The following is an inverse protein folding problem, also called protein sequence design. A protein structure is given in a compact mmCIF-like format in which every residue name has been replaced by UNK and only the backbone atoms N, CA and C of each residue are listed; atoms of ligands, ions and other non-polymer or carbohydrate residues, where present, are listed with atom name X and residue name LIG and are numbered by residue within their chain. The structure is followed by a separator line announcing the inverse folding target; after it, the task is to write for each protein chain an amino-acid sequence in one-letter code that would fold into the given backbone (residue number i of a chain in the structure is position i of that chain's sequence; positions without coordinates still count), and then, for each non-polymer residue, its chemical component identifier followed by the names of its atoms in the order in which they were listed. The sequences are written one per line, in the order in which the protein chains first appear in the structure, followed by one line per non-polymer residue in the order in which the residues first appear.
data_IF_201224467817
#
_entry.id   IF_201224467817
#
_cell.length_a   1.000
_cell.length_b   1.000
_cell.length_c   1.000
_cell.angle_alpha   90.00
_cell.angle_beta   90.00
_cell.angle_gamma   90.00
#
_symmetry.space_group_name_H-M   'P 1'
#
loop_
_entity.id
_entity.type
_entity.pdbx_description
1 polymer ?
#
# COMPACT_ATOMS: atom_id res chain seq x y z
N UNK A 1 -15.30 -1.00 -15.37
CA UNK A 1 -15.43 -2.44 -15.96
C UNK A 1 -16.66 -2.86 -15.03
N UNK A 2 -17.31 -3.99 -15.20
CA UNK A 2 -17.94 -5.22 -14.82
C UNK A 2 -17.74 -5.77 -14.02
N UNK A 3 -17.88 -5.63 -12.76
CA UNK A 3 -17.46 -6.72 -11.51
C UNK A 3 -18.48 -7.89 -10.85
N UNK A 4 -18.00 -8.79 -11.76
CA UNK A 4 -18.44 -10.45 -11.38
C UNK A 4 -17.53 -11.61 -10.54
N UNK A 5 -18.46 -12.45 -10.65
CA UNK A 5 -17.13 -13.36 -10.10
C UNK A 5 -16.11 -14.27 -11.00
N UNK A 6 -16.73 -13.95 -12.42
CA UNK A 6 -16.06 -14.52 -13.19
C UNK A 6 -14.87 -13.18 -13.46
N UNK A 7 -14.66 -11.80 -13.61
CA UNK A 7 -14.11 -11.04 -13.58
C UNK A 7 -12.27 -10.83 -12.20
N UNK A 8 -13.47 -11.28 -11.24
CA UNK A 8 -12.71 -11.13 -9.46
C UNK A 8 -11.44 -12.48 -9.52
N UNK A 9 -12.17 -13.98 -10.39
CA UNK A 9 -11.04 -14.36 -10.85
C UNK A 9 -10.16 -14.55 -12.03
N UNK A 10 -10.56 -14.19 -13.12
CA UNK A 10 -9.42 -13.61 -13.83
C UNK A 10 -8.49 -12.44 -13.58
N UNK A 11 -9.01 -11.58 -12.93
CA UNK A 11 -8.05 -10.34 -12.54
C UNK A 11 -6.83 -11.00 -11.42
N UNK A 12 -6.95 -12.28 -10.85
CA UNK A 12 -6.45 -12.83 -10.10
C UNK A 12 -5.20 -14.11 -10.38
N UNK A 13 -5.85 -14.20 -12.10
CA UNK A 13 -5.10 -15.64 -12.58
C UNK A 13 -5.91 -17.02 -12.82
N UNK A 14 -6.40 -17.21 -13.97
CA UNK A 14 -6.27 -18.48 -13.55
C UNK A 14 -5.66 -19.64 -14.00
N UNK A 15 -5.43 -21.15 -14.38
CA UNK A 15 -5.05 -22.19 -15.21
C UNK A 15 -5.19 -22.04 -16.48
N UNK A 16 -4.05 -21.61 -17.16
CA UNK A 16 -4.16 -21.60 -18.58
C UNK A 16 -4.31 -22.99 -19.18
N UNK A 17 -3.47 -24.22 -18.60
CA UNK A 17 -3.49 -25.47 -19.20
C UNK A 17 -4.90 -26.23 -18.60
N UNK A 18 -5.58 -26.13 -17.64
CA UNK A 18 -6.97 -26.30 -17.59
C UNK A 18 -8.20 -26.29 -18.44
N UNK A 19 -8.09 -25.00 -19.12
CA UNK A 19 -9.06 -24.92 -20.38
C UNK A 19 -9.55 -26.13 -20.80
N UNK A 20 -8.89 -26.92 -21.46
CA UNK A 20 -9.02 -28.16 -22.31
C UNK A 20 -10.14 -29.42 -21.55
N UNK A 21 -9.10 -29.65 -20.19
CA UNK A 21 -10.00 -30.05 -19.12
C UNK A 21 -11.40 -29.28 -18.67
N UNK A 22 -11.63 -28.39 -18.84
CA UNK A 22 -13.10 -27.69 -18.19
C UNK A 22 -13.76 -27.92 -18.97
N UNK A 23 -13.37 -27.91 -20.83
CA UNK A 23 -14.43 -28.39 -21.60
C UNK A 23 -14.76 -29.72 -21.77
N UNK A 24 -14.29 -30.53 -21.49
CA UNK A 24 -14.48 -32.00 -21.51
C UNK A 24 -14.87 -32.10 -20.32
N UNK A 25 -15.26 -32.49 -19.03
CA UNK A 25 -16.10 -31.82 -18.50
C UNK A 25 -17.51 -31.30 -18.22
N UNK A 26 -17.15 -30.03 -18.66
CA UNK A 26 -18.71 -29.28 -19.32
C UNK A 26 -19.63 -30.16 -20.37
N UNK A 27 -18.69 -30.53 -21.67
CA UNK A 27 -18.91 -31.53 -22.65
C UNK A 27 -20.01 -32.71 -22.22
N UNK A 28 -19.14 -33.53 -20.73
CA UNK A 28 -19.84 -34.34 -20.50
C UNK A 28 -21.12 -34.60 -19.79
N UNK A 29 -20.94 -33.48 -18.66
CA UNK A 29 -21.93 -32.95 -17.64
C UNK A 29 -23.10 -32.24 -18.51
N UNK A 30 -22.89 -31.65 -20.18
CA UNK A 30 -23.93 -31.64 -21.02
C UNK A 30 -24.62 -32.92 -21.65
N UNK A 31 -24.09 -33.91 -22.02
CA UNK A 31 -24.28 -35.19 -22.87
C UNK A 31 -25.18 -35.91 -21.39
N UNK A 32 -24.88 -35.89 -20.40
CA UNK A 32 -25.51 -36.81 -18.92
C UNK A 32 -26.64 -36.09 -18.88
N UNK A 33 -26.54 -34.56 -18.74
CA UNK A 33 -28.28 -34.05 -17.72
C UNK A 33 -29.40 -33.57 -19.56
N UNK A 34 -28.56 -33.43 -20.53
CA UNK A 34 -29.39 -32.76 -21.45
C UNK A 34 -29.55 -33.98 -22.84
N UNK A 35 -28.69 -34.89 -22.88
CA UNK A 35 -28.50 -36.35 -23.73
C UNK A 35 -27.86 -35.21 -25.13
N UNK A 36 -27.51 -36.19 -26.12
CA UNK A 36 -26.94 -35.67 -27.18
C UNK A 36 -25.59 -36.80 -27.39
N UNK A 37 -24.61 -36.32 -28.11
CA UNK A 37 -23.43 -36.70 -28.50
C UNK A 37 -22.55 -35.62 -29.25
N UNK A 38 -21.33 -36.23 -29.02
CA UNK A 38 -20.17 -35.58 -28.99
C UNK A 38 -19.89 -35.19 -30.55
N UNK A 39 -20.04 -34.36 -31.89
CA UNK A 39 -20.01 -34.32 -33.08
C UNK A 39 -18.71 -33.95 -33.80
N UNK A 40 -17.58 -33.53 -33.06
CA UNK A 40 -16.51 -32.58 -33.54
C UNK A 40 -15.68 -33.06 -33.07
N UNK A 41 -14.32 -33.36 -33.02
CA UNK A 41 -13.37 -32.98 -32.06
C UNK A 41 -12.62 -32.19 -31.44
N UNK A 42 -12.00 -31.84 -30.30
CA UNK A 42 -11.66 -30.64 -29.84
C UNK A 42 -10.38 -29.92 -30.73
N UNK A 43 -11.32 -28.69 -30.66
CA UNK A 43 -9.89 -27.50 -31.89
C UNK A 43 -9.77 -26.77 -30.35
N UNK A 44 -8.42 -26.98 -30.14
CA UNK A 44 -7.12 -26.17 -29.21
C UNK A 44 -6.42 -25.11 -30.03
N UNK A 45 -6.64 -24.21 -29.58
CA UNK A 45 -5.54 -23.00 -29.74
C UNK A 45 -5.21 -22.19 -29.32
N UNK A 46 -3.47 -23.10 -28.94
CA UNK A 46 -2.96 -22.61 -27.19
C UNK A 46 -1.23 -22.40 -28.22
N UNK A 47 -1.12 -21.32 -28.82
CA UNK A 47 0.27 -21.32 -29.85
C UNK A 47 1.32 -20.94 -28.88
N UNK A 48 1.24 -20.50 -27.72
CA UNK A 48 2.32 -20.44 -26.63
C UNK A 48 2.17 -20.65 -25.72
N UNK A 49 2.08 -22.01 -24.98
CA UNK A 49 1.51 -23.02 -23.87
C UNK A 49 2.76 -21.96 -22.40
N UNK A 50 2.14 -21.97 -21.53
CA UNK A 50 2.86 -21.19 -20.15
C UNK A 50 2.84 -22.28 -19.93
N UNK A 51 4.86 -22.55 -19.69
CA UNK A 51 5.09 -23.67 -18.73
C UNK A 51 5.52 -23.28 -17.20
N UNK A 52 5.47 -23.87 -16.27
CA UNK A 52 5.39 -24.40 -15.12
C UNK A 52 6.80 -23.13 -14.49
N UNK A 53 6.79 -22.27 -13.32
CA UNK A 53 7.95 -21.65 -13.01
C UNK A 53 8.88 -22.50 -12.29
N UNK A 54 10.15 -22.24 -12.28
CA UNK A 54 11.54 -22.22 -11.75
C UNK A 54 11.26 -21.75 -10.97
N UNK A 55 12.12 -22.35 -9.50
CA UNK A 55 12.54 -21.76 -8.38
C UNK A 55 13.17 -22.47 -7.96
N UNK A 56 14.41 -22.04 -7.17
CA UNK A 56 15.29 -21.98 -6.66
C UNK A 56 15.52 -21.85 -5.10
N UNK A 57 15.51 -22.80 -4.69
CA UNK A 57 15.11 -22.93 -3.12
C UNK A 57 16.28 -23.14 -2.04
N UNK A 58 16.99 -22.32 -1.66
CA UNK A 58 17.87 -22.73 -0.29
C UNK A 58 17.31 -23.22 0.86
N UNK A 59 17.40 -24.60 1.76
CA UNK A 59 16.87 -24.47 2.59
C UNK A 59 17.47 -23.25 3.90
N UNK A 60 18.65 -22.96 3.67
CA UNK A 60 19.33 -21.82 4.72
C UNK A 60 18.17 -21.05 4.50
N UNK A 61 17.93 -20.05 3.35
CA UNK A 61 16.91 -18.86 3.21
C UNK A 61 15.55 -19.44 3.74
N UNK A 62 15.17 -20.62 3.66
CA UNK A 62 13.89 -20.83 4.63
C UNK A 62 13.98 -20.79 6.02
N UNK A 63 14.72 -21.24 6.39
CA UNK A 63 15.23 -21.02 7.71
C UNK A 63 15.35 -19.48 8.18
N UNK A 64 16.20 -18.75 7.55
CA UNK A 64 16.48 -17.34 7.93
C UNK A 64 14.87 -16.55 7.89
N UNK A 65 14.61 -16.71 6.89
CA UNK A 65 13.15 -15.93 6.68
C UNK A 65 12.07 -16.37 7.58
N UNK A 66 12.09 -17.75 7.75
CA UNK A 66 10.88 -18.33 8.71
C UNK A 66 11.37 -18.11 10.77
N UNK A 67 12.65 -17.90 10.63
CA UNK A 67 13.53 -17.74 12.18
C UNK A 67 13.16 -18.94 12.85
N UNK A 68 13.18 -20.23 12.05
CA UNK A 68 13.22 -21.32 13.10
C UNK A 68 13.38 -22.59 11.51
N UNK A 69 14.33 -23.61 11.82
CA UNK A 69 14.80 -24.61 11.38
C UNK A 69 13.65 -25.23 11.34
N UNK A 70 13.27 -25.77 9.95
CA UNK A 70 12.51 -27.08 9.42
C UNK A 70 13.06 -28.45 9.23
N UNK A 71 12.75 -29.47 9.48
CA UNK A 71 13.26 -30.91 8.83
C UNK A 71 13.08 -30.33 7.11
N UNK A 72 14.17 -30.95 6.75
CA UNK A 72 14.19 -31.21 5.23
C UNK A 72 12.78 -31.99 4.43
N UNK A 73 12.72 -32.91 4.99
CA UNK A 73 11.50 -34.05 4.75
C UNK A 73 10.27 -33.23 4.92
N UNK A 74 10.19 -32.22 6.23
CA UNK A 74 8.73 -31.96 6.58
C UNK A 74 8.58 -30.59 4.81
N UNK A 75 9.86 -29.73 4.48
CA UNK A 75 9.09 -28.99 3.21
C UNK A 75 9.41 -29.49 2.18
N UNK A 76 9.83 -30.73 1.63
CA UNK A 76 9.75 -31.45 0.95
C UNK A 76 8.23 -32.35 1.01
N UNK A 77 7.90 -32.45 1.68
CA UNK A 77 6.52 -32.95 1.65
C UNK A 77 5.45 -31.88 1.62
N UNK A 78 5.37 -30.70 2.26
CA UNK A 78 4.93 -29.34 2.17
C UNK A 78 4.80 -29.60 0.43
N UNK A 79 6.03 -28.83 0.03
CA UNK A 79 6.06 -28.51 -1.67
C UNK A 79 5.09 -29.31 -2.68
N UNK A 80 5.84 -31.15 -2.09
CA UNK A 80 4.90 -31.75 -3.15
C UNK A 80 3.50 -31.33 -2.67
N UNK A 81 2.54 -31.50 -1.33
CA UNK A 81 1.67 -31.18 -1.67
C UNK A 81 0.64 -30.21 -1.89
N UNK A 82 1.43 -29.48 -2.19
CA UNK A 82 1.27 -28.19 -2.98
C UNK A 82 1.23 -28.16 -4.59
N UNK A 83 1.65 -29.55 -4.86
CA UNK A 83 1.91 -29.95 -6.50
C UNK A 83 3.08 -29.10 -7.06
N UNK A 84 4.23 -28.69 -6.39
CA UNK A 84 5.28 -28.14 -6.70
C UNK A 84 6.31 -29.72 -7.44
N UNK A 85 6.79 -29.57 -8.15
CA UNK A 85 7.83 -30.75 -8.79
C UNK A 85 8.95 -29.75 -8.30
N UNK A 86 9.46 -31.35 -7.85
CA UNK A 86 10.99 -31.11 -7.16
C UNK A 86 11.95 -31.74 -8.47
N UNK A 87 12.61 -31.23 -9.10
CA UNK A 87 13.52 -31.31 -9.95
C UNK A 87 14.44 -32.13 -10.45
N UNK A 88 15.07 -31.30 -8.81
CA UNK A 88 16.44 -31.55 -8.21
C UNK A 88 16.77 -31.22 -6.83
N UNK A 89 17.45 -32.24 -6.11
CA UNK A 89 17.41 -31.95 -4.49
C UNK A 89 19.49 -31.93 -4.59
N UNK A 90 19.80 -31.06 -3.56
CA UNK A 90 21.35 -30.79 -3.40
C UNK A 90 20.93 -31.09 -1.96
N UNK A 91 22.76 -31.34 -1.03
CA UNK A 91 22.16 -30.88 0.56
C UNK A 91 21.75 -29.65 1.07
N UNK A 92 21.97 -28.48 0.03
CA UNK A 92 22.13 -27.03 0.39
C UNK A 92 20.34 -26.55 -0.24
N UNK A 93 19.84 -27.12 -0.95
CA UNK A 93 18.49 -26.84 -1.32
C UNK A 93 17.63 -27.65 -2.38
N UNK A 94 16.51 -27.22 -3.19
CA UNK A 94 15.83 -27.65 -3.93
C UNK A 94 15.16 -26.86 -5.29
N UNK A 95 15.40 -27.56 -6.74
CA UNK A 95 15.18 -27.09 -7.69
C UNK A 95 13.55 -27.11 -8.10
N UNK A 96 12.80 -26.33 -8.23
CA UNK A 96 11.36 -26.58 -8.08
C UNK A 96 10.90 -25.98 -9.45
N UNK A 97 9.76 -26.61 -9.84
CA UNK A 97 8.50 -26.38 -10.88
C UNK A 97 7.85 -25.74 -10.64
N UNK A 98 7.25 -24.79 -10.03
CA UNK A 98 5.92 -24.58 -9.35
C UNK A 98 4.81 -24.29 -10.63
N UNK A 99 3.35 -25.13 -10.69
CA UNK A 99 2.30 -24.98 -11.61
C UNK A 99 1.69 -23.38 -12.13
N UNK A 100 1.92 -23.14 -13.41
CA UNK A 100 1.76 -22.13 -14.09
C UNK A 100 -0.01 -21.79 -13.56
N UNK A 101 -0.57 -22.60 -12.62
CA UNK A 101 -1.54 -22.19 -12.38
C UNK A 101 -1.48 -21.16 -11.28
N UNK A 102 -0.46 -21.40 -10.27
CA UNK A 102 0.32 -20.49 -9.23
C UNK A 102 1.06 -19.31 -9.43
N UNK A 103 -0.09 -18.54 -10.03
CA UNK A 103 0.89 -17.35 -10.79
C UNK A 103 1.40 -16.37 -9.43
N UNK A 104 0.82 -16.36 -8.22
CA UNK A 104 1.54 -15.51 -7.51
C UNK A 104 2.82 -16.58 -6.73
N UNK A 105 3.26 -17.23 -7.01
CA UNK A 105 4.37 -17.91 -6.33
C UNK A 105 5.21 -18.18 -7.33
N UNK A 106 6.50 -17.65 -7.50
CA UNK A 106 7.56 -17.19 -8.85
C UNK A 106 8.90 -16.69 -8.08
N UNK A 107 8.81 -16.59 -6.97
CA UNK A 107 10.42 -16.61 -6.10
C UNK A 107 10.30 -17.38 -4.90
N UNK A 108 11.12 -17.22 -4.67
CA UNK A 108 11.76 -18.54 -3.28
C UNK A 108 11.12 -18.05 -2.25
N UNK A 109 10.78 -16.97 -1.45
CA UNK A 109 10.09 -15.78 -0.45
C UNK A 109 8.37 -16.17 -1.18
N UNK A 110 7.56 -16.54 -1.91
CA UNK A 110 6.65 -16.93 -2.15
C UNK A 110 6.30 -18.29 -1.67
N UNK A 111 7.45 -19.23 -2.22
CA UNK A 111 7.43 -20.83 -1.88
C UNK A 111 7.82 -20.44 -0.24
N UNK A 112 8.49 -19.79 0.54
CA UNK A 112 8.87 -20.18 1.60
C UNK A 112 7.28 -19.94 2.61
N UNK A 113 6.17 -18.27 1.95
CA UNK A 113 5.18 -18.50 2.66
C UNK A 113 4.06 -19.57 2.91
N UNK A 114 4.29 -19.97 1.45
CA UNK A 114 3.56 -21.20 1.49
C UNK A 114 4.07 -22.69 2.36
N UNK A 115 5.57 -22.56 2.33
CA UNK A 115 6.10 -23.76 3.70
C UNK A 115 5.36 -23.47 4.91
N UNK A 116 5.37 -22.08 5.38
CA UNK A 116 4.81 -21.75 6.78
C UNK A 116 3.36 -21.60 7.06
N UNK A 117 2.65 -21.14 5.90
CA UNK A 117 1.30 -21.53 6.04
C UNK A 117 0.67 -22.97 6.06
N UNK A 118 1.76 -24.27 5.76
CA UNK A 118 1.12 -25.52 6.23
C UNK A 118 1.73 -26.03 7.10
N UNK A 119 3.00 -25.30 7.66
CA UNK A 119 3.73 -25.82 8.87
C UNK A 119 3.22 -25.36 9.76
N UNK A 120 2.30 -23.91 9.71
CA UNK A 120 1.60 -23.52 10.82
C UNK A 120 2.68 -22.05 11.34
N UNK A 121 1.85 -20.86 11.29
CA UNK A 121 2.40 -19.44 11.85
C UNK A 121 2.13 -20.08 13.61
N UNK A 122 1.85 -21.16 14.18
CA UNK A 122 1.84 -21.05 15.88
C UNK A 122 2.68 -21.84 15.73
N UNK A 123 3.59 -22.48 15.19
CA UNK A 123 4.62 -23.52 15.59
C UNK A 123 6.01 -22.93 15.46
N UNK A 124 5.77 -21.58 14.92
CA UNK A 124 7.26 -20.56 15.37
C UNK A 124 7.43 -19.96 16.45
N UNK A 125 8.25 -19.98 17.12
CA UNK A 125 8.37 -19.29 18.66
C UNK A 125 8.32 -17.57 18.28
N UNK A 126 7.39 -16.92 19.08
CA UNK A 126 8.05 -15.60 19.19
C UNK A 126 9.08 -15.51 20.45
N UNK A 127 10.48 -14.51 19.64
CA UNK A 127 11.68 -14.55 20.36
C UNK A 127 10.91 -13.55 21.72
N UNK A 128 11.46 -13.13 23.16
CA UNK A 128 11.46 -13.05 23.91
C UNK A 128 12.02 -11.44 24.02
N UNK A 129 13.40 -11.95 23.00
CA UNK A 129 14.08 -10.65 23.17
C UNK A 129 14.52 -10.53 21.81
N UNK A 130 14.62 -9.09 21.31
CA UNK A 130 14.99 -8.43 20.02
C UNK A 130 16.33 -8.44 19.96
N UNK A 131 17.61 -8.16 19.44
CA UNK A 131 18.86 -8.31 19.16
C UNK A 131 19.14 -7.38 17.55
N UNK A 132 19.11 -5.93 18.15
CA UNK A 132 19.34 -5.05 17.20
C UNK A 132 20.91 -4.34 17.56
N UNK A 133 21.29 -3.90 16.31
CA UNK A 133 22.47 -3.12 16.60
C UNK A 133 21.64 -1.87 16.21
N UNK A 134 21.55 -0.76 17.42
CA UNK A 134 21.21 0.36 17.05
C UNK A 134 22.56 1.17 16.61
N UNK A 135 22.18 1.15 15.03
CA UNK A 135 23.29 2.51 14.64
C UNK A 135 22.77 4.12 14.64
N UNK A 136 23.23 4.68 15.47
CA UNK A 136 22.39 5.97 15.98
C UNK A 136 23.05 7.07 14.91
N UNK A 137 22.30 8.27 14.59
CA UNK A 137 22.58 9.47 14.39
C UNK A 137 22.49 9.75 12.87
N UNK A 138 21.41 9.31 11.93
CA UNK A 138 21.37 10.20 10.66
C UNK A 138 20.57 11.37 10.92
N UNK A 139 20.58 11.87 9.74
CA UNK A 139 20.15 12.68 9.33
C UNK A 139 18.54 13.10 9.44
N UNK A 140 17.87 12.19 9.33
CA UNK A 140 16.54 11.34 9.77
C UNK A 140 16.41 11.69 10.75
N UNK A 141 17.36 11.20 12.21
CA UNK A 141 17.03 11.16 13.34
C UNK A 141 16.98 12.70 14.04
N UNK A 142 17.33 13.87 13.44
CA UNK A 142 17.35 15.19 13.43
C UNK A 142 16.20 15.65 13.15
N UNK A 143 15.71 15.59 12.22
CA UNK A 143 14.25 15.60 11.76
C UNK A 143 13.07 15.39 12.53
N UNK A 144 12.96 13.96 12.95
CA UNK A 144 12.33 13.14 14.04
C UNK A 144 12.23 14.09 15.51
N UNK A 145 13.29 14.13 15.61
CA UNK A 145 13.87 14.80 16.91
C UNK A 145 13.04 16.45 16.93
N UNK A 146 13.68 17.04 16.03
CA UNK A 146 12.98 18.22 15.73
C UNK A 146 11.40 18.48 15.51
N UNK A 147 10.71 17.59 14.45
CA UNK A 147 9.07 17.38 14.97
C UNK A 147 8.97 17.08 16.29
N UNK A 148 9.22 16.02 16.85
CA UNK A 148 8.73 15.65 18.53
C UNK A 148 9.24 16.89 19.27
N UNK A 149 9.91 17.69 19.09
CA UNK A 149 10.33 18.98 19.97
C UNK A 149 9.63 20.17 19.40
N UNK A 150 9.03 20.40 18.66
CA UNK A 150 7.88 21.23 17.88
C UNK A 150 6.36 20.49 18.81
N UNK A 151 6.09 19.29 17.66
CA UNK A 151 5.07 18.85 18.35
C UNK A 151 5.05 19.23 19.97
N UNK A 152 5.93 18.63 20.99
CA UNK A 152 5.73 18.67 22.52
C UNK A 152 5.44 20.03 23.06
N UNK A 153 6.13 21.16 22.34
CA UNK A 153 5.39 22.54 22.66
C UNK A 153 3.84 23.03 22.13
N UNK A 154 3.92 22.74 20.89
CA UNK A 154 2.60 22.95 20.27
C UNK A 154 1.44 22.25 20.81
N UNK A 155 1.36 21.06 21.54
CA UNK A 155 0.68 20.20 22.28
C UNK A 155 0.81 20.91 23.72
N UNK A 156 1.32 21.19 24.35
CA UNK A 156 1.93 22.56 25.37
C UNK A 156 0.94 24.10 25.58
N UNK A 157 0.77 24.10 23.89
CA UNK A 157 -0.08 25.32 23.83
C UNK A 157 -1.28 25.07 23.60
N UNK A 158 -1.75 23.82 23.67
CA UNK A 158 -3.18 23.23 23.37
C UNK A 158 -3.58 23.31 21.78
N UNK A 159 -2.65 22.77 21.25
CA UNK A 159 -3.00 22.28 19.72
C UNK A 159 -2.99 20.84 19.41
N UNK A 160 -3.70 20.43 18.87
CA UNK A 160 -4.39 18.65 18.39
C UNK A 160 -4.08 18.77 16.76
N UNK A 161 -2.94 17.66 16.90
CA UNK A 161 -2.02 17.19 15.62
C UNK A 161 -3.11 17.02 14.75
N UNK A 162 -3.68 17.07 13.62
CA UNK A 162 -4.83 16.59 12.62
C UNK A 162 -3.30 15.95 11.33
N UNK A 163 -3.79 14.49 10.69
CA UNK A 163 -3.06 14.21 9.75
C UNK A 163 -3.83 13.84 8.82
N UNK A 164 -4.20 15.26 7.68
CA UNK A 164 -5.04 14.79 6.46
C UNK A 164 -4.31 13.91 5.00
N UNK A 165 -5.18 13.68 4.48
CA UNK A 165 -4.63 13.15 3.15
C UNK A 165 -3.87 13.87 2.42
N UNK A 166 -2.35 13.27 1.31
CA UNK A 166 -1.87 13.98 0.75
C UNK A 166 -2.02 14.08 -0.42
N UNK A 167 -3.44 13.41 -0.53
CA UNK A 167 -4.85 13.29 -2.29
C UNK A 167 -5.89 14.22 -2.35
N UNK A 168 -5.78 15.15 -2.75
CA UNK A 168 -6.77 16.45 -2.65
C UNK A 168 -7.35 16.61 -4.36
N UNK A 169 -8.32 17.83 -4.29
CA UNK A 169 -9.01 17.79 -5.19
C UNK A 169 -7.87 19.05 -6.48
N UNK A 170 -8.11 19.06 -7.69
CA UNK A 170 -7.36 19.75 -8.40
C UNK A 170 -8.13 21.40 -8.49
N UNK A 171 -9.11 21.05 -8.50
CA UNK A 171 -10.82 22.14 -8.63
C UNK A 171 -10.08 23.49 -7.12
N UNK A 172 -9.29 22.75 -6.03
CA UNK A 172 -8.71 23.57 -4.85
C UNK A 172 -7.64 24.65 -5.48
N UNK A 173 -7.45 24.22 -6.51
CA UNK A 173 -6.25 25.35 -7.18
C UNK A 173 -6.44 25.99 -8.30
N UNK A 174 -7.69 25.83 -8.69
CA UNK A 174 -8.20 26.63 -10.56
C UNK A 174 -8.62 27.96 -9.55
N UNK A 175 -7.73 28.85 -10.86
CA UNK A 175 -7.39 30.02 -10.46
C UNK A 175 -6.84 30.74 -9.80
N UNK A 176 -5.71 29.89 -8.79
CA UNK A 176 -4.93 30.84 -7.24
C UNK A 176 -3.84 30.90 -8.08
N UNK A 177 -3.07 32.50 -8.09
CA UNK A 177 -1.99 32.40 -8.51
C UNK A 177 -0.90 31.92 -7.74
N UNK A 178 -0.93 31.59 -6.17
CA UNK A 178 -0.15 31.22 -5.32
C UNK A 178 0.26 29.74 -5.10
N UNK A 179 -0.65 29.14 -6.11
CA UNK A 179 -0.63 27.68 -6.21
C UNK A 179 -1.05 27.09 -7.58
N UNK A 180 -0.32 27.32 -8.29
CA UNK A 180 -0.36 27.21 -9.64
C UNK A 180 -0.61 25.89 -10.30
N UNK A 181 -2.27 25.22 -10.51
CA UNK A 181 -2.53 24.51 -11.14
C UNK A 181 -1.74 23.54 -12.13
N UNK A 182 -0.90 23.94 -12.92
CA UNK A 182 0.34 23.80 -13.44
C UNK A 182 1.72 22.93 -13.20
N UNK A 183 1.51 23.54 -11.60
CA UNK A 183 2.43 22.61 -10.58
C UNK A 183 2.02 21.58 -9.95
N UNK A 184 0.64 21.10 -10.27
CA UNK A 184 -0.41 20.05 -9.44
C UNK A 184 0.54 18.59 -10.26
N UNK A 185 1.22 17.77 -9.34
CA UNK A 185 1.35 16.48 -9.46
C UNK A 185 -0.07 15.60 -9.94
N UNK A 186 -0.85 15.14 -10.83
CA UNK A 186 -1.58 14.48 -11.15
C UNK A 186 -1.53 13.30 -10.78
N UNK A 187 -2.47 12.60 -10.49
CA UNK A 187 -2.25 10.49 -10.59
C UNK A 187 -3.16 10.53 -12.24
N UNK A 188 -2.88 9.22 -12.61
CA UNK A 188 -2.82 8.66 -13.66
C UNK A 188 -3.77 8.16 -13.51
N UNK A 189 -4.47 7.38 -12.71
CA UNK A 189 -6.09 6.64 -12.32
C UNK A 189 -6.63 6.93 -10.89
N UNK A 190 -6.92 8.60 -10.75
CA UNK A 190 -7.59 8.66 -9.65
C UNK A 190 -8.55 7.58 -9.33
N UNK A 191 -8.86 7.31 -7.70
CA UNK A 191 -10.03 6.68 -7.21
C UNK A 191 -11.47 7.59 -7.76
N UNK A 192 -10.75 8.89 -7.26
CA UNK A 192 -12.43 9.75 -7.67
C UNK A 192 -11.54 11.29 -7.80
N UNK A 193 -12.67 12.02 -8.04
CA UNK A 193 -11.96 13.62 -8.48
C UNK A 193 -11.98 14.31 -7.42
N UNK A 194 -11.78 13.98 -6.36
CA UNK A 194 -12.11 15.02 -5.02
C UNK A 194 -10.50 14.04 -4.46
N UNK A 195 -9.93 12.84 -5.38
CA UNK A 195 -8.44 12.65 -4.97
C UNK A 195 -7.52 12.59 -5.76
N UNK A 196 -7.54 13.41 -7.38
CA UNK A 196 -6.96 13.15 -8.33
C UNK A 196 -5.52 14.31 -8.43
N UNK A 197 -5.09 14.89 -7.12
CA UNK A 197 -4.17 15.28 -7.25
C UNK A 197 -3.29 15.13 -6.19
N UNK A 198 -1.69 15.27 -5.91
CA UNK A 198 -1.16 15.58 -4.66
C UNK A 198 -1.08 17.32 -4.40
N UNK A 199 -1.17 17.20 -2.74
CA UNK A 199 -1.51 18.68 -2.03
C UNK A 199 -0.12 19.53 -2.06
N UNK A 200 -0.22 20.31 -3.20
CA UNK A 200 0.75 21.89 -3.13
C UNK A 200 0.98 22.35 -1.70
N UNK A 201 -0.22 22.07 -0.89
CA UNK A 201 -0.33 23.36 0.36
C UNK A 201 -0.61 22.17 1.29
N UNK A 202 -0.65 22.33 2.61
CA UNK A 202 -1.41 21.77 3.91
C UNK A 202 -2.76 22.15 3.94
N UNK A 203 -3.11 23.49 3.51
CA UNK A 203 -3.81 24.89 3.89
C UNK A 203 -5.39 23.85 3.66
N UNK A 204 -5.45 23.10 2.55
CA UNK A 204 -6.88 23.17 2.56
C UNK A 204 -7.49 21.30 3.07
N UNK A 205 -6.50 20.77 2.98
CA UNK A 205 -6.82 19.92 4.31
C UNK A 205 -7.12 19.79 5.77
N UNK A 206 -6.13 20.66 6.10
CA UNK A 206 -6.66 21.77 7.38
C UNK A 206 -7.49 22.47 7.63
N UNK A 207 -7.91 23.28 6.05
CA UNK A 207 -9.67 24.02 6.18
C UNK A 207 -10.77 22.84 6.19
N UNK A 208 -10.89 21.89 5.38
CA UNK A 208 -11.82 20.61 5.55
C UNK A 208 -11.86 20.54 7.18
N UNK A 209 -10.71 19.82 7.85
CA UNK A 209 -10.28 19.39 9.05
C UNK A 209 -11.47 20.60 9.96
N UNK A 210 -11.11 21.92 9.92
CA UNK A 210 -12.24 22.89 10.66
C UNK A 210 -13.47 23.08 9.90
N UNK A 211 -13.86 22.80 8.82
CA UNK A 211 -14.76 22.75 8.14
C UNK A 211 -15.71 21.35 9.03
N UNK A 212 -15.02 20.25 8.89
CA UNK A 212 -15.67 19.02 9.54
C UNK A 212 -16.33 19.45 10.87
N UNK A 213 -15.09 20.44 11.43
CA UNK A 213 -15.70 20.34 13.12
C UNK A 213 -16.12 21.09 13.62
N UNK A 214 -16.63 22.52 12.41
CA UNK A 214 -17.26 23.41 12.89
C UNK A 214 -18.58 22.87 12.35
N UNK A 215 -19.64 22.15 11.77
CA UNK A 215 -20.34 21.09 11.37
C UNK A 215 -20.99 20.48 12.74
N UNK A 216 -19.97 20.14 13.85
CA UNK A 216 -20.15 19.10 14.88
C UNK A 216 -20.46 20.30 16.05
N UNK A 217 -20.54 22.18 15.80
CA UNK A 217 -20.44 22.80 16.67
C UNK A 217 -19.39 23.02 17.71
N UNK A 218 -17.84 22.30 16.97
CA UNK A 218 -16.64 22.54 17.93
C UNK A 218 -16.08 23.75 16.59
N UNK A 219 -15.99 24.92 17.33
CA UNK A 219 -15.55 26.13 16.13
C UNK A 219 -13.88 26.76 17.03
N UNK A 220 -14.06 26.27 18.22
CA UNK A 220 -12.45 27.00 18.70
C UNK A 220 -11.70 25.50 18.39
N UNK A 221 -10.74 25.72 17.63
CA UNK A 221 -9.88 25.00 17.33
C UNK A 221 -8.51 25.36 17.20
N UNK A 222 -7.27 24.67 17.65
CA UNK A 222 -5.63 24.84 17.60
C UNK A 222 -5.55 23.59 16.60
N UNK A 223 -5.21 23.47 15.58
CA UNK A 223 -4.31 22.44 14.83
C UNK A 223 -3.29 22.53 14.34
N UNK A 224 -2.52 21.31 14.28
CA UNK A 224 -0.87 21.81 13.61
C UNK A 224 -0.76 20.29 12.93
N UNK A 225 -0.57 20.52 11.46
CA UNK A 225 0.02 18.80 10.89
C UNK A 225 1.45 19.40 10.29
N UNK A 226 2.13 18.23 10.73
CA UNK A 226 3.81 17.72 9.76
C UNK A 226 3.26 16.93 8.48
N UNK A 227 3.46 17.88 7.47
CA UNK A 227 2.87 17.28 5.95
C UNK A 227 3.86 17.32 4.79
N UNK A 228 4.16 16.28 3.97
CA UNK A 228 4.43 16.65 2.63
C UNK A 228 3.59 17.53 1.86
N UNK A 229 4.78 17.96 1.03
CA UNK A 229 3.89 19.21 -0.02
C UNK A 229 4.52 18.80 -1.09
N UNK A 230 4.10 18.53 -2.43
CA UNK A 230 4.34 18.30 -3.86
C UNK A 230 3.85 18.98 -5.09
N UNK A 231 5.06 19.20 -5.38
CA UNK A 231 5.26 20.30 -6.86
C UNK A 231 5.87 19.60 -8.12
N UNK A 232 5.17 19.55 -9.44
CA UNK A 232 5.60 19.53 -10.25
C UNK A 232 6.30 20.57 -11.47
N UNK A 233 7.63 19.82 -11.76
CA UNK A 233 8.74 20.80 -12.68
C UNK A 233 8.38 20.64 -13.87
N UNK A 234 7.80 21.37 -15.16
CA UNK A 234 7.93 21.08 -16.32
C UNK A 234 9.46 20.85 -16.83
N UNK A 235 9.78 22.17 -16.78
CA UNK A 235 11.43 22.54 -16.96
C UNK A 235 12.22 21.13 -16.62
N UNK A 236 12.08 20.72 -15.23
CA UNK A 236 13.04 19.73 -14.88
C UNK A 236 12.53 18.19 -15.45
N UNK A 237 11.87 18.45 -16.45
CA UNK A 237 11.99 16.75 -17.51
C UNK A 237 13.07 16.21 -17.84
N UNK A 238 13.49 14.68 -17.55
CA UNK A 238 14.09 14.45 -17.75
C UNK A 238 13.75 12.98 -18.38
N UNK A 239 14.64 12.60 -19.12
CA UNK A 239 13.60 10.60 -19.58
C UNK A 239 14.87 9.85 -18.94
N UNK A 240 15.96 10.11 -18.45
CA UNK A 240 17.03 9.36 -18.03
C UNK A 240 16.68 9.45 -15.92
N UNK A 241 15.99 10.52 -15.90
CA UNK A 241 15.55 10.69 -14.39
C UNK A 241 14.27 11.35 -14.06
N UNK A 242 13.03 10.29 -14.07
CA UNK A 242 11.84 10.57 -14.13
C UNK A 242 11.56 11.70 -13.06
N UNK A 243 12.17 11.15 -12.00
CA UNK A 243 11.65 11.97 -10.60
C UNK A 243 12.00 13.28 -10.71
N UNK A 244 13.30 13.98 -11.46
CA UNK A 244 14.05 14.75 -12.05
C UNK A 244 12.80 16.28 -12.07
N UNK A 245 11.18 16.18 -12.50
CA UNK A 245 10.71 16.96 -12.39
C UNK A 245 9.51 16.87 -11.63
N UNK A 246 9.87 16.26 -9.74
CA UNK A 246 9.28 16.53 -8.90
C UNK A 246 9.80 16.76 -7.62
N UNK A 247 9.23 17.22 -6.35
CA UNK A 247 9.48 18.01 -5.60
C UNK A 247 8.83 17.73 -4.63
N UNK A 248 9.43 17.27 -3.28
CA UNK A 248 8.24 16.77 -2.24
C UNK A 248 9.76 17.16 -1.15
N UNK A 249 8.38 18.46 0.02
CA UNK A 249 9.21 19.28 0.95
C UNK A 249 8.39 18.93 2.37
N UNK A 250 9.11 18.85 3.00
CA UNK A 250 8.04 18.67 4.50
C UNK A 250 7.97 20.00 5.26
N UNK A 251 6.41 20.67 5.57
CA UNK A 251 5.82 21.69 6.01
C UNK A 251 5.08 21.27 7.01
N UNK A 252 5.43 22.62 8.18
CA UNK A 252 4.13 22.77 9.13
C UNK A 252 3.26 23.62 8.87
N UNK A 253 1.89 23.18 8.96
CA UNK A 253 0.71 23.89 9.05
C UNK A 253 0.41 24.13 10.21
N UNK A 254 -0.35 25.47 10.58
CA UNK A 254 -0.80 25.69 12.10
C UNK A 254 -2.29 26.80 11.73
N UNK A 255 -3.61 26.15 12.20
CA UNK A 255 -4.59 26.94 12.03
C UNK A 255 -5.09 26.61 13.66
N UNK A 256 -6.01 27.78 13.21
CA UNK A 256 -6.64 28.80 14.83
C UNK A 256 -7.81 29.55 14.12
N UNK A 257 -8.86 28.80 15.43
CA UNK A 257 -10.07 29.28 14.60
C UNK A 257 -10.93 29.64 16.22
N UNK A 258 -11.84 30.69 15.75
CA UNK A 258 -12.80 30.87 17.35
C UNK A 258 -12.84 31.43 18.07
N UNK A 259 -12.60 31.47 19.57
CA UNK A 259 -12.51 32.03 20.28
C UNK A 259 -11.21 31.66 21.17
N UNK A 260 -10.24 33.01 21.36
CA UNK A 260 -8.94 33.17 22.36
C UNK A 260 -9.31 32.66 23.75
N UNK A 261 -10.16 33.04 24.18
CA UNK A 261 -10.34 32.25 25.71
C UNK A 261 -12.35 31.80 25.62
N UNK A 262 -12.18 30.83 26.20
CA UNK A 262 -13.60 30.00 25.97
C UNK A 262 -14.53 31.10 26.87
N UNK A 263 -15.97 31.16 27.30
CA UNK A 263 -16.54 32.10 27.48
C UNK A 263 -16.33 31.42 29.24
N UNK A 264 -16.13 32.66 29.95
CA UNK A 264 -16.30 32.34 31.81
C UNK A 264 -16.54 33.58 32.52
N UNK A 265 -17.53 33.40 33.19
CA UNK A 265 -17.82 34.67 34.30
C UNK A 265 -16.39 35.82 34.55
N UNK A 266 -15.30 35.05 34.42
CA UNK A 266 -14.55 36.00 34.67
C UNK A 266 -13.76 36.92 33.47
N UNK A 267 -14.38 36.52 31.95
CA UNK A 267 -13.51 37.18 30.99
C UNK A 267 -14.52 37.13 29.87
N UNK A 268 -14.69 37.97 29.25
CA UNK A 268 -15.51 38.66 27.98
C UNK A 268 -14.53 37.64 26.59
N UNK A 269 -16.16 36.90 26.16
CA UNK A 269 -15.75 36.40 24.75
C UNK A 269 -14.65 38.12 23.52
N UNK A 270 -13.09 36.68 23.58
CA UNK A 270 -12.29 37.39 22.66
C UNK A 270 -12.21 36.42 20.91
N UNK A 271 -12.20 37.23 20.11
CA UNK A 271 -11.96 36.36 19.30
C UNK A 271 -10.69 36.16 18.66
N UNK A 272 -10.24 35.20 18.58
CA UNK A 272 -8.57 34.96 17.43
C UNK A 272 -8.42 35.81 16.38
N UNK A 273 -7.13 35.75 16.62
CA UNK A 273 -6.51 37.13 15.65
C UNK A 273 -5.00 36.51 14.58
N UNK A 274 -4.74 37.05 13.95
CA UNK A 274 -3.80 37.07 13.42
C UNK A 274 -2.25 36.93 13.91
N UNK A 275 -2.52 37.86 15.10
CA UNK A 275 -1.62 37.95 16.11
C UNK A 275 -1.02 36.96 17.21
N UNK A 276 -2.30 36.21 17.92
CA UNK A 276 -2.49 34.87 18.21
C UNK A 276 -1.66 33.76 17.38
N UNK A 277 -1.69 33.14 16.43
CA UNK A 277 -0.55 33.05 14.90
C UNK A 277 0.47 32.99 15.41
N UNK A 278 1.15 34.19 15.04
CA UNK A 278 2.40 34.94 15.26
C UNK A 278 2.85 34.49 16.73
N UNK A 279 2.36 34.43 17.52
CA UNK A 279 2.81 34.39 18.92
C UNK A 279 3.40 33.01 19.31
N UNK A 280 2.86 32.08 18.38
CA UNK A 280 3.88 30.37 18.10
C UNK A 280 4.49 30.59 16.90
#
# INVERSE_FOLDING_TARGET
GLSTDSSFRFERGIDPNGTIYALKEAALLVKELAGGEIASEIKDNYPTPIADFPVELSYQYVHDLIGKTIPVETIKNIVKSLEMQIVSETETGLSLLVPAYRVDVQRPCDVVEDILRIYGYNNVEIPTTLKSSLTTKGDVDKSVKLQNLISEQLVGCGFNEILNNSLTAAAYYDGLESFKSENLVRLMNPLSNDLNVMRQSLLFGGLESIQHNANRKNADLKFFEFGNCYHFHAENKNPDKVLAAYSEELHLGLWLTGKRVSNSWAHADENISVYELKAY
#
